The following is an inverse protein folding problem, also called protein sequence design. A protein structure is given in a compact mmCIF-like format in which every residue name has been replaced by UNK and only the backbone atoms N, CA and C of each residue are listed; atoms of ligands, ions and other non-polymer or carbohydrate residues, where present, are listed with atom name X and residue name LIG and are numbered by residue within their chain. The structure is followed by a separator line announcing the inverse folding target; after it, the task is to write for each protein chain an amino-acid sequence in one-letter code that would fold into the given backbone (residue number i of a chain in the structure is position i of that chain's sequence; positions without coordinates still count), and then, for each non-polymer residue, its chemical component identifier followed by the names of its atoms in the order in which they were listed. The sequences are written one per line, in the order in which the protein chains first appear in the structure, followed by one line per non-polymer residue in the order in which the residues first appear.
data_IF_713739412339
#
_entry.id   IF_713739412339
#
_cell.length_a   1.000
_cell.length_b   1.000
_cell.length_c   1.000
_cell.angle_alpha   90.00
_cell.angle_beta   90.00
_cell.angle_gamma   90.00
#
_symmetry.space_group_name_H-M   'P 1'
#
loop_
_entity.id
_entity.type
_entity.pdbx_description
1 polymer ?
#
# COMPACT_ATOMS: atom_id res chain seq x y z
N UNK A 1 14.13 1.00 15.73
CA UNK A 1 13.50 0.46 14.45
C UNK A 1 13.36 -0.64 13.97
N UNK A 2 12.30 -1.31 13.20
CA UNK A 2 12.18 -2.41 12.51
C UNK A 2 11.72 -3.65 13.05
N UNK A 3 11.92 -4.77 12.49
CA UNK A 3 11.77 -6.65 13.12
C UNK A 3 12.51 -6.36 14.48
N UNK A 4 11.77 -6.96 16.16
CA UNK A 4 12.37 -7.03 16.60
C UNK A 4 13.48 -8.38 16.81
N UNK A 5 14.37 -8.07 16.86
CA UNK A 5 15.55 -9.38 17.04
C UNK A 5 16.25 -10.04 17.71
N UNK A 6 16.49 -11.34 18.33
CA UNK A 6 17.58 -11.50 19.65
C UNK A 6 18.66 -12.79 18.40
N UNK A 7 19.86 -12.57 18.61
CA UNK A 7 20.68 -13.61 17.64
C UNK A 7 20.52 -13.77 16.63
N UNK A 8 20.26 -12.81 15.69
CA UNK A 8 19.50 -12.81 14.42
C UNK A 8 18.14 -13.68 13.85
N UNK A 9 17.37 -13.70 15.07
CA UNK A 9 16.75 -14.13 14.76
C UNK A 9 14.82 -13.39 15.66
N UNK A 10 13.87 -13.44 14.95
CA UNK A 10 12.86 -12.68 14.80
C UNK A 10 11.93 -12.84 16.33
N UNK A 11 11.94 -12.16 17.19
CA UNK A 11 11.30 -12.53 18.46
C UNK A 11 9.58 -12.49 18.77
N UNK A 12 9.48 -11.61 17.51
CA UNK A 12 7.82 -11.83 17.44
C UNK A 12 7.19 -12.91 16.19
N UNK A 13 5.53 -12.84 16.00
CA UNK A 13 5.39 -13.74 15.00
C UNK A 13 3.97 -12.77 14.99
N UNK A 14 3.16 -13.61 13.92
CA UNK A 14 1.90 -13.34 13.92
C UNK A 14 1.19 -14.72 13.73
N UNK A 15 0.13 -14.59 14.07
CA UNK A 15 -0.65 -16.20 14.13
C UNK A 15 -1.72 -15.99 12.70
N UNK A 16 -1.23 -17.25 11.92
CA UNK A 16 -1.89 -17.57 10.95
C UNK A 16 -3.28 -18.31 11.43
N UNK A 17 -4.43 -17.39 11.05
CA UNK A 17 -5.75 -18.37 11.45
C UNK A 17 -6.17 -19.54 10.67
N UNK A 18 -5.31 -20.13 10.02
CA UNK A 18 -5.67 -21.34 9.14
C UNK A 18 -5.03 -22.24 9.56
N UNK A 19 -3.56 -21.98 9.91
CA UNK A 19 -2.84 -23.00 10.51
C UNK A 19 -2.48 -23.67 11.81
N UNK A 20 -3.05 -22.33 12.48
CA UNK A 20 -2.89 -21.96 13.70
C UNK A 20 -1.28 -21.34 14.30
N UNK A 21 -0.83 -21.59 13.33
CA UNK A 21 1.03 -21.37 13.69
C UNK A 21 1.46 -19.78 13.93
N UNK A 22 1.77 -19.64 14.48
CA UNK A 22 2.53 -18.25 15.05
C UNK A 22 3.75 -18.22 13.77
N UNK A 23 3.46 -17.18 13.03
CA UNK A 23 4.67 -16.93 11.52
C UNK A 23 5.21 -15.76 12.43
N UNK A 24 6.81 -16.41 12.43
CA UNK A 24 7.55 -15.27 13.19
C UNK A 24 8.11 -14.76 11.44
N UNK A 25 8.83 -13.49 11.34
CA UNK A 25 9.30 -13.14 9.94
C UNK A 25 10.11 -14.29 9.88
N UNK A 26 10.70 -13.56 8.18
CA UNK A 26 11.83 -14.60 7.92
C UNK A 26 12.35 -14.11 6.62
N UNK A 27 13.63 -14.25 6.77
CA UNK A 27 13.86 -13.95 5.52
C UNK A 27 13.91 -15.27 4.31
N UNK A 28 13.10 -14.12 3.14
CA UNK A 28 12.73 -14.26 2.29
C UNK A 28 13.30 -14.05 0.70
N UNK A 29 13.80 -15.21 0.00
CA UNK A 29 14.98 -15.00 -0.79
C UNK A 29 14.00 -15.26 -2.40
N UNK A 30 13.01 -14.65 -2.38
CA UNK A 30 12.18 -15.19 -3.31
C UNK A 30 12.11 -13.98 -4.52
N UNK A 31 12.06 -13.74 -5.77
CA UNK A 31 12.20 -13.14 -7.04
C UNK A 31 10.57 -12.07 -6.68
N UNK A 32 10.08 -12.74 -6.50
CA UNK A 32 8.44 -12.68 -6.29
C UNK A 32 7.50 -13.11 -5.07
N UNK A 33 7.11 -12.04 -4.53
CA UNK A 33 6.41 -11.93 -3.60
C UNK A 33 5.06 -11.00 -4.21
N UNK A 34 3.97 -11.58 -3.58
CA UNK A 34 2.70 -11.47 -3.93
C UNK A 34 1.64 -10.27 -2.62
N UNK A 35 2.33 -10.76 -1.76
CA UNK A 35 1.46 -10.06 -0.68
C UNK A 35 0.11 -9.80 -0.49
N UNK A 36 -0.40 -8.97 0.12
CA UNK A 36 -1.92 -8.56 0.40
C UNK A 36 -2.66 -7.95 -0.58
N UNK A 37 -3.78 -7.67 0.35
CA UNK A 37 -4.72 -6.37 -0.08
C UNK A 37 -3.94 -5.13 0.36
N UNK A 38 -4.50 -4.02 -0.43
CA UNK A 38 -3.26 -2.92 -0.23
C UNK A 38 -4.41 -1.54 -0.01
N UNK A 39 -5.63 -1.71 0.32
CA UNK A 39 -6.58 -0.52 0.34
C UNK A 39 -7.07 -0.14 2.04
N UNK A 40 -6.97 0.97 2.23
CA UNK A 40 -7.75 1.89 3.31
C UNK A 40 -8.25 0.55 4.42
N UNK A 41 -8.97 -0.01 4.32
CA UNK A 41 -9.70 -1.05 5.04
C UNK A 41 -8.76 -2.14 5.53
N UNK A 42 -7.63 -2.65 4.73
CA UNK A 42 -6.70 -3.75 4.86
C UNK A 42 -5.57 -3.14 5.74
N UNK A 43 -5.21 -1.63 5.42
CA UNK A 43 -3.82 -1.36 6.14
C UNK A 43 -4.73 -0.94 7.75
N UNK A 44 -6.11 -0.29 8.31
CA UNK A 44 -6.67 -0.19 9.30
C UNK A 44 -6.86 -1.96 9.71
N UNK A 45 -6.64 -2.71 9.44
CA UNK A 45 -6.81 -4.31 9.89
C UNK A 45 -5.73 -5.00 10.24
N UNK A 46 -4.60 -4.80 9.10
CA UNK A 46 -3.24 -4.90 9.14
C UNK A 46 -2.60 -4.43 10.69
N UNK A 47 -2.71 -2.83 10.76
CA UNK A 47 -2.39 -2.14 11.97
C UNK A 47 -3.25 -2.78 13.32
N UNK A 48 -4.25 -3.27 13.05
CA UNK A 48 -5.75 -3.78 14.27
C UNK A 48 -5.67 -3.38 15.42
N UNK A 49 -5.67 -2.10 15.29
CA UNK A 49 -5.49 -1.01 16.77
C UNK A 49 -4.43 -0.96 17.45
N UNK A 50 -2.82 -1.10 16.43
CA UNK A 50 -1.95 -1.05 17.19
C UNK A 50 -1.08 -2.53 16.95
N UNK A 51 -1.72 -3.88 17.09
CA UNK A 51 -1.31 -4.70 17.71
C UNK A 51 -0.32 -5.17 16.53
N UNK A 52 -0.46 -4.73 15.16
CA UNK A 52 0.21 -5.16 13.83
C UNK A 52 0.31 -6.51 13.56
N UNK A 53 -0.93 -7.54 14.09
CA UNK A 53 -1.03 -8.76 13.76
C UNK A 53 -2.43 -8.97 12.73
N UNK A 54 -2.31 -8.34 12.17
CA UNK A 54 -3.83 -8.68 11.56
C UNK A 54 -3.09 -8.95 9.58
N UNK A 55 -1.80 -8.89 9.31
CA UNK A 55 -1.09 -9.38 7.69
C UNK A 55 -1.69 -10.54 7.06
N UNK A 56 -1.85 -11.45 8.28
CA UNK A 56 -1.71 -12.88 7.40
C UNK A 56 -3.08 -13.21 7.24
N UNK A 57 -4.26 -12.40 8.35
CA UNK A 57 -5.67 -12.40 8.10
C UNK A 57 -6.38 -11.87 6.56
N UNK A 58 -5.46 -10.59 6.47
CA UNK A 58 -5.53 -10.04 5.61
C UNK A 58 -5.46 -10.25 4.38
N UNK A 59 -4.02 -11.30 4.08
CA UNK A 59 -3.55 -11.78 2.75
C UNK A 59 -4.30 -13.12 2.60
N UNK A 60 -4.85 -13.52 3.74
CA UNK A 60 -5.69 -14.88 3.40
C UNK A 60 -7.43 -14.44 2.83
N UNK A 61 -7.87 -13.91 3.63
CA UNK A 61 -8.97 -12.39 3.00
C UNK A 61 -9.26 -12.29 1.60
N UNK A 62 -7.67 -11.63 1.04
CA UNK A 62 -7.75 -10.94 -0.39
C UNK A 62 -7.47 -11.80 -1.21
N UNK A 63 -6.88 -13.30 -0.85
CA UNK A 63 -6.97 -14.44 -2.06
C UNK A 63 -8.25 -15.20 -1.86
N UNK A 64 -9.15 -14.65 -1.11
CA UNK A 64 -10.48 -15.61 -1.33
C UNK A 64 -11.37 -14.08 -2.66
N UNK A 65 -10.49 -13.48 -2.54
CA UNK A 65 -11.21 -12.51 -3.71
C UNK A 65 -10.14 -12.29 -5.17
N UNK A 66 -11.10 -13.02 -6.00
CA UNK A 66 -10.41 -12.56 -7.78
C UNK A 66 -10.17 -10.85 -8.05
N UNK A 67 -9.27 -10.66 -8.27
CA UNK A 67 -8.19 -9.76 -8.67
C UNK A 67 -9.10 -9.11 -10.18
N UNK A 68 -9.77 -8.40 -10.42
CA UNK A 68 -10.14 -7.78 -11.61
C UNK A 68 -9.10 -7.01 -12.41
N UNK A 69 -7.58 -6.81 -12.27
CA UNK A 69 -6.36 -6.24 -12.48
C UNK A 69 -5.14 -6.86 -11.85
N UNK A 70 -3.88 -6.78 -12.47
CA UNK A 70 -3.13 -6.49 -11.57
C UNK A 70 -2.51 -4.90 -10.51
N UNK A 71 -3.57 -3.84 -10.51
CA UNK A 71 -3.61 -3.07 -9.75
C UNK A 71 -5.08 -2.67 -8.59
N UNK A 72 -5.28 -4.13 -8.24
CA UNK A 72 -6.89 -3.96 -8.01
C UNK A 72 -6.39 -3.88 -6.46
N UNK A 73 -6.64 -3.00 -5.65
CA UNK A 73 -6.36 -2.93 -3.87
C UNK A 73 -6.88 -4.10 -3.02
N UNK A 74 -8.10 -4.08 -3.45
CA UNK A 74 -9.15 -5.30 -2.63
C UNK A 74 -8.38 -6.88 -2.61
N UNK A 75 -7.47 -7.34 -3.42
CA UNK A 75 -7.44 -8.23 -3.44
C UNK A 75 -5.92 -8.99 -3.53
N UNK A 76 -5.59 -10.41 -3.60
CA UNK A 76 -4.38 -10.55 -3.22
C UNK A 76 -3.64 -12.02 -4.23
N UNK A 77 -2.89 -11.65 -4.99
CA UNK A 77 -2.71 -13.59 -5.98
C UNK A 77 -2.94 -14.98 -5.41
N UNK A 78 -3.65 -15.72 -5.57
CA UNK A 78 -4.03 -16.88 -4.84
C UNK A 78 -2.72 -17.75 -4.60
N UNK A 79 -1.43 -17.73 -5.10
CA UNK A 79 -0.98 -19.46 -5.65
C UNK A 79 0.58 -19.10 -4.52
N UNK A 80 0.21 -19.33 -3.08
CA UNK A 80 1.74 -19.26 -2.68
C UNK A 80 1.70 -19.99 -1.21
N UNK A 81 2.20 -21.12 -0.67
CA UNK A 81 2.34 -21.95 0.39
C UNK A 81 2.62 -20.85 1.74
N UNK A 82 3.58 -20.21 1.47
CA UNK A 82 3.44 -19.72 2.89
C UNK A 82 3.06 -18.05 2.80
N UNK A 83 2.72 -17.69 4.10
CA UNK A 83 2.27 -16.11 4.22
C UNK A 83 3.62 -15.00 3.57
N UNK A 84 3.61 -14.62 2.53
CA UNK A 84 4.77 -13.80 2.47
C UNK A 84 4.79 -12.68 2.78
N UNK A 85 3.67 -12.07 2.97
CA UNK A 85 3.36 -10.89 4.09
C UNK A 85 4.44 -10.76 4.95
N UNK A 86 5.08 -11.80 5.95
CA UNK A 86 5.69 -12.07 6.64
C UNK A 86 7.20 -11.92 6.44
N UNK A 87 7.54 -12.20 4.36
CA UNK A 87 9.05 -12.17 4.24
C UNK A 87 9.21 -10.69 4.75
N UNK A 88 10.92 -10.89 4.55
CA UNK A 88 11.71 -9.10 4.46
C UNK A 88 13.09 -10.22 3.49
N UNK A 89 13.19 -9.14 3.05
CA UNK A 89 14.67 -8.91 2.12
C UNK A 89 16.03 -8.29 2.88
N UNK A 90 17.10 -8.63 2.40
CA UNK A 90 18.20 -8.30 3.29
C UNK A 90 19.34 -7.95 1.87
N UNK A 91 20.43 -7.25 1.79
CA UNK A 91 21.46 -6.83 1.43
C UNK A 91 21.56 -7.98 -0.32
N UNK A 92 21.30 -9.18 0.45
CA UNK A 92 21.89 -10.11 -0.51
C UNK A 92 20.22 -10.14 -1.63
N UNK A 93 19.31 -9.53 -1.66
CA UNK A 93 18.39 -9.88 -2.77
C UNK A 93 18.64 -7.89 -3.22
N UNK A 94 18.64 -7.07 -2.48
CA UNK A 94 18.54 -5.95 -2.96
C UNK A 94 19.83 -5.04 -2.56
N UNK A 95 21.22 -5.47 -2.95
CA UNK A 95 22.77 -4.93 -3.34
C UNK A 95 22.26 -3.37 -2.92
N UNK A 96 21.95 -3.38 -4.22
CA UNK A 96 21.82 -1.64 -4.62
C UNK A 96 21.16 -0.84 -3.36
N UNK A 97 19.76 -0.94 -3.10
CA UNK A 97 19.03 -0.19 -1.85
C UNK A 97 19.96 -0.04 -0.47
N UNK A 98 20.74 -1.24 -0.42
CA UNK A 98 21.91 -1.84 0.88
C UNK A 98 23.04 -0.35 0.44
N UNK A 99 23.58 -0.55 -0.26
CA UNK A 99 24.37 0.28 -1.02
C UNK A 99 24.20 1.81 -0.90
N UNK A 100 22.77 2.71 -1.33
CA UNK A 100 22.64 3.73 -0.84
C UNK A 100 21.99 3.79 0.51
N UNK A 101 21.81 3.35 1.28
CA UNK A 101 21.25 3.43 2.45
C UNK A 101 22.64 3.76 3.20
N UNK A 102 23.65 2.62 3.06
CA UNK A 102 25.26 2.89 3.22
C UNK A 102 26.12 4.40 2.60
N UNK A 103 25.70 4.62 1.44
CA UNK A 103 26.33 5.97 0.69
C UNK A 103 25.55 7.38 1.26
N UNK A 104 24.67 7.25 1.72
CA UNK A 104 23.54 7.97 1.41
C UNK A 104 22.70 8.46 2.99
N UNK A 105 21.03 8.88 2.95
CA UNK A 105 20.61 8.68 3.86
C UNK A 105 19.12 8.37 3.86
N UNK A 106 19.19 7.23 4.65
CA UNK A 106 17.80 6.33 4.92
C UNK A 106 17.22 7.46 6.05
N UNK A 107 15.81 7.22 5.44
CA UNK A 107 14.70 7.55 6.41
C UNK A 107 14.00 6.73 7.09
N UNK A 108 14.12 5.83 8.01
CA UNK A 108 13.43 4.82 8.99
C UNK A 108 12.38 5.32 9.54
N UNK A 109 11.80 5.96 9.59
CA UNK A 109 10.45 7.37 10.20
C UNK A 109 9.72 8.23 9.06
N UNK A 110 10.19 7.33 8.15
CA UNK A 110 8.79 8.00 6.73
C UNK A 110 7.81 7.05 6.53
N UNK A 111 6.76 7.87 6.72
CA UNK A 111 5.16 7.11 6.81
C UNK A 111 4.58 7.62 5.14
N UNK A 112 4.03 6.87 4.20
CA UNK A 112 3.30 7.44 3.93
C UNK A 112 2.30 8.32 4.18
N UNK A 113 1.77 9.20 3.35
CA UNK A 113 0.52 10.39 3.74
C UNK A 113 -0.27 9.83 4.24
N UNK A 114 -0.96 9.13 3.62
CA UNK A 114 -2.71 7.92 3.68
C UNK A 114 -2.12 6.54 3.85
N UNK A 115 -3.20 5.78 4.52
CA UNK A 115 -3.11 4.32 4.58
C UNK A 115 -3.90 3.91 3.68
N UNK A 116 -3.42 3.83 2.37
CA UNK A 116 -3.89 3.28 1.00
C UNK A 116 -3.34 3.14 -0.32
N UNK A 117 -4.18 2.80 -0.91
CA UNK A 117 -2.99 2.50 -2.42
C UNK A 117 -2.63 3.28 -3.18
N UNK A 118 -1.96 2.95 -4.35
CA UNK A 118 -1.30 3.79 -5.15
C UNK A 118 -2.17 5.14 -5.91
N UNK A 119 -3.10 5.06 -6.05
CA UNK A 119 -3.85 6.02 -6.69
C UNK A 119 -4.16 7.14 -5.59
N UNK A 120 -4.40 7.14 -4.10
CA UNK A 120 -4.53 7.88 -3.22
C UNK A 120 -3.18 8.85 -3.26
N UNK A 121 -2.10 7.60 -2.75
CA UNK A 121 -1.24 8.08 -2.77
C UNK A 121 -0.28 9.29 -3.59
N UNK A 122 -1.18 8.49 -4.72
CA UNK A 122 -0.10 10.02 -6.19
C UNK A 122 -0.91 11.16 -5.97
N UNK A 123 -2.32 11.04 -5.77
CA UNK A 123 -3.07 12.42 -5.61
C UNK A 123 -2.21 13.24 -4.06
N UNK A 124 -1.92 12.62 -2.92
CA UNK A 124 -1.50 13.00 -1.83
C UNK A 124 -0.09 13.73 -2.64
N UNK A 125 0.59 13.27 -3.39
CA UNK A 125 2.12 13.66 -3.55
C UNK A 125 1.65 14.94 -4.68
N UNK A 126 0.81 15.37 -5.20
CA UNK A 126 1.06 16.54 -6.14
C UNK A 126 0.26 17.64 -5.15
N UNK A 127 -0.99 17.25 -4.32
CA UNK A 127 -1.89 18.15 -3.58
C UNK A 127 -2.27 18.12 -1.98
N UNK A 128 -1.18 17.57 -1.66
CA UNK A 128 -1.50 16.88 -0.26
C UNK A 128 -3.05 16.12 0.04
N UNK A 129 -3.90 16.35 -0.78
CA UNK A 129 -5.41 15.75 -0.71
C UNK A 129 -5.56 14.66 -1.74
N UNK A 130 -6.58 13.53 -1.29
CA UNK A 130 -7.17 12.43 -2.10
C UNK A 130 -8.84 12.65 -1.86
N UNK A 131 -10.01 13.09 -2.69
CA UNK A 131 -11.22 13.14 -2.48
C UNK A 131 -11.71 12.85 -3.44
N UNK A 132 -13.47 12.85 -3.44
CA UNK A 132 -14.36 12.86 -4.28
C UNK A 132 -15.16 13.79 -4.31
N UNK A 133 -15.61 14.42 -5.62
CA UNK A 133 -16.29 15.61 -5.84
C UNK A 133 -17.77 14.41 -5.86
N UNK A 134 -18.97 15.56 -5.57
CA UNK A 134 -20.40 14.68 -5.78
C UNK A 134 -21.24 15.80 -7.04
N UNK A 135 -20.26 16.79 -7.11
CA UNK A 135 -20.73 17.87 -8.24
C UNK A 135 -19.71 17.78 -9.36
N UNK A 136 -19.53 17.44 -10.53
CA UNK A 136 -18.23 18.30 -11.33
C UNK A 136 -17.89 19.63 -11.44
N UNK A 137 -16.58 19.63 -11.38
CA UNK A 137 -16.28 21.42 -11.65
C UNK A 137 -16.55 22.12 -10.23
N UNK A 138 -17.29 21.06 -9.03
CA UNK A 138 -17.66 22.33 -8.35
C UNK A 138 -16.27 21.70 -7.03
N UNK A 139 -15.77 22.29 -6.38
CA UNK A 139 -14.59 21.89 -5.59
C UNK A 139 -14.67 21.66 -4.09
N UNK A 140 -16.13 22.51 -3.72
CA UNK A 140 -16.32 22.55 -2.65
C UNK A 140 -17.43 21.30 -2.20
N UNK A 141 -17.91 20.47 -3.39
CA UNK A 141 -18.74 19.15 -3.32
C UNK A 141 -17.75 17.73 -2.85
N UNK A 142 -16.23 18.22 -2.48
CA UNK A 142 -15.17 17.17 -2.52
C UNK A 142 -15.12 17.23 -1.36
N UNK A 143 -14.66 15.73 -0.73
CA UNK A 143 -14.87 15.37 0.27
C UNK A 143 -13.59 13.78 0.88
N UNK A 144 -13.01 13.93 1.42
CA UNK A 144 -12.02 13.20 1.97
C UNK A 144 -12.12 11.66 1.48
N UNK A 145 -11.57 10.74 0.52
CA UNK A 145 -12.09 9.29 0.13
C UNK A 145 -10.70 8.69 -0.36
N UNK A 146 -10.26 7.81 0.73
CA UNK A 146 -9.17 7.56 0.49
C UNK A 146 -9.13 5.43 -0.23
N UNK A 147 -10.49 5.34 0.31
CA UNK A 147 -10.96 3.92 -0.60
C UNK A 147 -10.81 3.86 -2.14
N UNK A 148 -11.71 4.94 -2.21
CA UNK A 148 -12.66 4.94 -3.99
C UNK A 148 -13.02 6.51 -4.72
N UNK A 149 -11.24 6.71 -4.50
CA UNK A 149 -11.45 8.27 -5.17
C UNK A 149 -11.98 8.29 -6.39
N UNK A 150 -11.74 9.28 -6.88
CA UNK A 150 -12.28 9.47 -8.61
C UNK A 150 -11.09 8.73 -9.59
N UNK A 151 -11.48 8.26 -10.43
CA UNK A 151 -10.00 7.53 -11.31
C UNK A 151 -9.84 7.30 -12.16
N UNK A 152 -9.08 7.13 -13.19
CA UNK A 152 -9.56 6.29 -14.67
C UNK A 152 -10.42 5.16 -14.76
N UNK A 153 -11.35 5.64 -14.89
CA UNK A 153 -12.49 4.07 -14.98
C UNK A 153 -12.44 3.53 -16.02
N UNK A 154 -12.40 2.05 -17.19
CA UNK A 154 -12.48 1.73 -18.28
C UNK A 154 -11.53 1.36 -18.44
N UNK A 155 -10.28 1.48 -18.04
CA UNK A 155 -9.17 -0.08 -18.62
C UNK A 155 -9.33 -0.68 -19.26
N UNK A 156 -10.20 -1.56 -19.36
CA UNK A 156 -10.49 -2.75 -20.37
C UNK A 156 -10.43 -2.09 -21.62
N UNK A 157 -9.25 -2.30 -22.28
CA UNK A 157 -9.10 -2.37 -23.93
C UNK A 157 -10.64 -2.02 -24.51
N UNK A 158 -10.98 -1.06 -24.39
CA UNK A 158 -11.84 -0.94 -25.60
C UNK A 158 -13.47 0.06 -24.92
N UNK A 159 -13.24 0.83 -23.83
CA UNK A 159 -14.17 1.35 -23.32
C UNK A 159 -13.80 3.10 -23.33
N UNK A 160 -14.48 3.80 -23.50
CA UNK A 160 -14.52 5.27 -23.36
C UNK A 160 -13.49 5.41 -22.13
N UNK A 161 -12.79 6.14 -21.84
CA UNK A 161 -11.74 6.43 -20.52
C UNK A 161 -12.64 7.39 -20.05
N UNK A 162 -13.67 7.33 -19.09
CA UNK A 162 -14.06 8.45 -18.12
C UNK A 162 -12.83 9.07 -17.53
N UNK A 163 -12.50 10.64 -17.96
CA UNK A 163 -11.64 10.88 -17.25
C UNK A 163 -12.03 11.53 -15.97
N UNK A 164 -10.85 11.15 -15.30
CA UNK A 164 -10.88 11.58 -13.49
C UNK A 164 -11.86 12.84 -13.41
N UNK A 165 -12.13 13.36 -12.80
CA UNK A 165 -13.07 14.85 -12.10
C UNK A 165 -11.87 15.33 -10.81
N UNK A 166 -10.87 15.90 -10.82
CA UNK A 166 -10.23 16.48 -9.73
C UNK A 166 -10.46 17.86 -9.54
N UNK A 167 -12.06 18.30 -9.32
CA UNK A 167 -12.21 19.34 -8.83
C UNK A 167 -11.54 20.24 -8.09
N UNK A 168 -10.14 19.82 -7.29
CA UNK A 168 -9.59 20.58 -6.82
C UNK A 168 -8.35 20.79 -7.22
N UNK A 169 -7.28 22.08 -6.78
CA UNK A 169 -6.51 22.03 -7.34
C UNK A 169 -5.20 22.07 -6.72
N UNK A 170 -4.03 20.83 -7.31
CA UNK A 170 -2.86 20.53 -6.90
C UNK A 170 -2.13 21.61 -6.37
N UNK A 171 -1.06 21.46 -5.45
CA UNK A 171 -0.15 22.45 -4.84
C UNK A 171 0.89 22.66 -5.76
N UNK A 172 1.56 21.88 -6.86
CA UNK A 172 2.42 22.29 -7.79
C UNK A 172 1.65 23.85 -8.63
N UNK A 173 0.45 23.44 -8.92
CA UNK A 173 0.03 24.85 -9.64
C UNK A 173 0.03 25.64 -9.03
N UNK A 174 -0.30 25.70 -7.52
CA UNK A 174 -0.71 27.28 -6.46
C UNK A 174 0.81 27.45 -6.12
N UNK A 175 1.72 26.70 -6.31
CA UNK A 175 2.89 27.10 -5.70
C UNK A 175 3.48 28.31 -7.06
N UNK A 176 3.53 27.69 -8.65
CA UNK A 176 3.58 27.79 -10.15
C UNK A 176 3.38 29.26 -10.10
N UNK A 177 1.98 29.80 -9.51
CA UNK A 177 1.14 30.34 -9.61
C UNK A 177 1.22 31.61 -8.55
N UNK A 178 1.81 31.27 -7.65
CA UNK A 178 2.71 32.04 -6.41
C UNK A 178 3.89 32.51 -6.86
N UNK A 179 4.38 32.10 -7.80
CA UNK A 179 5.98 32.33 -8.13
C UNK A 179 7.21 31.58 -7.15
N UNK A 180 6.49 30.81 -6.50
CA UNK A 180 7.24 29.70 -5.37
C UNK A 180 8.10 28.64 -6.24
#
# INVERSE_FOLDING_TARGET
DGIPMQNGVPTVCVNDPVTNQCVKPFHDSADLNRGGPHGQINATNDINGGKMDGFIQQMRNGRKTKCQGPFDPACAASNQHLPDVMGYHDAREIPNYWAYANHFVLQDHMFEPNASWSLPEHLFMVSEWSAKCTQPGVPMSCQNELQNPDGIQGRNHGAPQKRPDYAWTDLTYLLHKGNV
#
